data_IF_229665486672
#
_entry.id   IF_229665486672
#
_cell.length_a   1.000
_cell.length_b   1.000
_cell.length_c   1.000
_cell.angle_alpha   90.00
_cell.angle_beta   90.00
_cell.angle_gamma   90.00
#
_symmetry.space_group_name_H-M   'P 1'
#
loop_
_entity.id
_entity.type
_entity.pdbx_description
1 polymer ?
#
# COMPACT_ATOMS: atom_id res chain seq x y z
N UNK A 1 37.81 -16.37 1.84
CA UNK A 1 36.96 -15.19 1.71
C UNK A 1 36.70 -15.54 -0.02
N UNK A 2 35.73 -15.59 -0.78
CA UNK A 2 36.09 -15.49 -1.80
C UNK A 2 35.49 -14.28 -2.56
N UNK A 3 35.48 -12.77 -1.97
CA UNK A 3 35.08 -11.59 -2.30
C UNK A 3 34.05 -11.40 -3.57
N UNK A 4 33.12 -12.12 -2.90
CA UNK A 4 31.53 -12.03 -3.24
C UNK A 4 31.12 -10.73 -2.21
N UNK A 5 30.06 -9.76 -3.12
CA UNK A 5 29.41 -9.23 -2.07
C UNK A 5 27.93 -9.33 -2.25
N UNK A 6 27.35 -9.12 -1.29
CA UNK A 6 25.81 -9.24 -1.71
C UNK A 6 24.99 -7.87 -1.70
N UNK A 7 24.22 -8.31 -2.44
CA UNK A 7 23.31 -6.94 -2.67
C UNK A 7 21.22 -7.60 -2.20
N UNK A 8 20.86 -6.51 -1.81
CA UNK A 8 19.53 -6.58 -1.24
C UNK A 8 18.48 -5.93 -1.91
N UNK A 9 17.38 -6.33 -2.67
CA UNK A 9 16.20 -5.40 -2.97
C UNK A 9 15.51 -5.20 -1.94
N UNK A 10 15.37 -3.53 -2.00
CA UNK A 10 14.32 -2.75 -0.44
C UNK A 10 13.13 -2.53 -1.77
N UNK A 11 11.63 -2.58 -0.99
CA UNK A 11 10.60 -2.61 -1.92
C UNK A 11 9.48 -1.54 -0.87
N UNK A 12 9.94 -0.04 -1.15
CA UNK A 12 9.53 0.89 0.26
C UNK A 12 8.05 1.13 -0.11
N UNK A 13 7.42 0.80 -1.23
CA UNK A 13 6.40 1.08 -1.50
C UNK A 13 4.75 0.50 -1.26
N UNK A 14 4.97 -1.06 -0.92
CA UNK A 14 3.85 -1.98 -0.17
C UNK A 14 4.65 -3.29 0.30
N UNK A 15 3.91 -4.06 1.45
CA UNK A 15 4.18 -5.16 1.44
C UNK A 15 3.13 -6.42 0.68
N UNK A 16 3.57 -7.37 0.84
CA UNK A 16 2.80 -8.62 0.40
C UNK A 16 1.31 -8.73 1.37
N UNK A 17 0.07 -8.92 0.90
CA UNK A 17 -0.96 -8.60 1.43
C UNK A 17 -0.88 -9.70 2.63
N UNK A 18 -0.41 -10.74 2.33
CA UNK A 18 -0.26 -11.59 3.42
C UNK A 18 0.85 -11.46 4.31
N UNK A 19 1.67 -10.31 4.32
CA UNK A 19 2.71 -10.05 5.57
C UNK A 19 2.26 -9.52 6.89
N UNK A 20 2.99 -10.03 7.98
CA UNK A 20 2.69 -9.48 9.19
C UNK A 20 2.10 -7.95 9.56
N UNK A 21 3.03 -7.28 9.04
CA UNK A 21 2.87 -5.87 9.38
C UNK A 21 1.30 -5.28 8.73
N UNK A 22 0.66 -6.36 8.29
CA UNK A 22 -0.87 -5.89 7.59
C UNK A 22 -1.65 -5.94 8.34
N UNK A 23 -1.32 -7.70 9.67
CA UNK A 23 -2.18 -7.97 10.76
C UNK A 23 -1.83 -7.00 11.91
N UNK A 24 -0.53 -6.94 12.13
CA UNK A 24 0.25 -6.38 13.08
C UNK A 24 -0.01 -4.96 13.28
N UNK A 25 -0.18 -4.67 12.55
CA UNK A 25 0.12 -3.21 12.33
C UNK A 25 -0.61 -2.00 10.91
N UNK A 26 -2.25 -2.40 11.55
CA UNK A 26 -2.87 -2.09 9.96
C UNK A 26 -3.17 -0.12 9.65
N UNK A 27 -2.84 0.07 10.54
CA UNK A 27 -2.35 1.91 10.42
C UNK A 27 -1.49 2.38 9.53
N UNK A 28 -0.32 1.14 8.77
CA UNK A 28 0.45 1.40 8.06
C UNK A 28 -0.03 1.49 7.15
N UNK A 29 -1.42 1.03 6.28
CA UNK A 29 -1.75 1.00 5.25
C UNK A 29 -2.69 1.68 4.81
N UNK A 30 -3.07 2.14 3.47
CA UNK A 30 -3.86 2.80 2.96
C UNK A 30 -5.20 1.44 2.84
N UNK A 31 -6.58 2.25 3.79
CA UNK A 31 -7.14 1.29 3.78
C UNK A 31 -8.46 1.98 4.12
N UNK A 32 -9.52 1.28 4.25
CA UNK A 32 -11.06 2.28 4.50
C UNK A 32 -12.07 1.06 5.49
N UNK A 33 -13.25 1.47 6.06
CA UNK A 33 -14.34 0.93 6.78
C UNK A 33 -15.16 0.27 5.98
N UNK A 34 -15.30 0.85 4.30
CA UNK A 34 -16.13 0.34 3.16
C UNK A 34 -15.63 -0.26 2.11
N UNK A 35 -16.52 -0.62 1.35
CA UNK A 35 -16.16 -0.81 -0.06
C UNK A 35 -15.95 0.44 -1.00
N UNK A 36 -14.63 1.08 -1.95
CA UNK A 36 -14.91 1.57 -2.46
C UNK A 36 -15.84 2.14 -3.42
N UNK A 37 -16.30 0.77 -4.05
CA UNK A 37 -17.11 0.34 -4.99
C UNK A 37 -18.57 -0.50 -4.74
N UNK A 38 -20.22 -0.17 -4.49
CA UNK A 38 -20.99 -0.76 -3.93
C UNK A 38 -20.95 -1.99 -4.79
N UNK A 39 -20.95 -2.44 -5.99
CA UNK A 39 -20.80 -3.53 -6.82
C UNK A 39 -20.01 -4.18 -6.83
N UNK A 40 -18.77 -4.10 -5.98
CA UNK A 40 -17.74 -5.30 -5.67
C UNK A 40 -18.45 -6.27 -4.44
N UNK A 41 -17.97 -7.28 -5.53
CA UNK A 41 -18.02 -8.86 -4.56
C UNK A 41 -16.89 -9.19 -4.21
N UNK A 42 -16.76 -10.20 -3.43
CA UNK A 42 -15.89 -10.57 -2.48
C UNK A 42 -15.89 -12.07 -1.83
N UNK A 43 -16.39 -13.28 -3.40
CA UNK A 43 -16.81 -14.44 -3.05
C UNK A 43 -15.31 -15.21 -3.60
N UNK A 44 -14.11 -15.14 -4.02
CA UNK A 44 -12.90 -15.51 -4.28
C UNK A 44 -12.23 -16.35 -3.12
N UNK A 45 -11.34 -17.29 -3.46
CA UNK A 45 -10.60 -17.88 -1.99
C UNK A 45 -9.90 -17.09 -1.16
N UNK A 46 -9.82 -17.54 -0.01
CA UNK A 46 -9.09 -17.08 1.14
C UNK A 46 -7.53 -16.92 0.35
N UNK A 47 -6.78 -15.64 0.43
CA UNK A 47 -5.91 -15.56 0.32
C UNK A 47 -4.59 -15.50 1.22
N UNK A 48 -5.63 -15.66 2.63
CA UNK A 48 -4.59 -15.66 3.94
C UNK A 48 -4.37 -16.72 4.51
N UNK A 49 -2.86 -16.75 5.03
CA UNK A 49 -1.99 -18.01 5.73
C UNK A 49 -2.48 -17.59 6.84
N UNK A 50 -3.01 -16.49 7.31
CA UNK A 50 -3.69 -16.06 8.83
C UNK A 50 -4.33 -17.03 9.40
N UNK A 51 -4.62 -17.80 10.71
CA UNK A 51 -6.10 -18.45 10.65
C UNK A 51 -6.75 -17.73 11.08
N UNK A 52 -6.74 -16.33 11.87
CA UNK A 52 -7.37 -15.55 12.03
C UNK A 52 -7.99 -14.78 11.40
N UNK A 53 -7.58 -14.50 10.23
CA UNK A 53 -8.23 -13.66 8.74
C UNK A 53 -8.35 -14.44 7.91
N UNK A 54 -9.44 -13.55 7.44
CA UNK A 54 -9.91 -13.72 5.50
C UNK A 54 -9.30 -12.65 4.86
N UNK A 55 -8.86 -12.95 3.53
CA UNK A 55 -8.17 -11.69 2.87
C UNK A 55 -8.64 -12.36 1.75
N UNK A 56 -9.67 -11.93 0.93
CA UNK A 56 -10.41 -11.85 -0.43
C UNK A 56 -10.14 -10.85 -1.67
N UNK A 57 -9.35 -11.17 -2.62
CA UNK A 57 -9.83 -10.34 -3.85
C UNK A 57 -11.04 -9.92 -4.46
N UNK A 58 -11.03 -9.12 -4.67
CA UNK A 58 -12.24 -8.37 -5.49
C UNK A 58 -12.56 -9.30 -6.56
N UNK A 59 -14.21 -10.06 -7.27
CA UNK A 59 -14.24 -11.10 -7.83
C UNK A 59 -13.96 -11.06 -9.58
N UNK A 60 -13.91 -9.35 -9.76
CA UNK A 60 -13.59 -8.84 -11.11
C UNK A 60 -12.30 -8.84 -11.79
N UNK A 61 -11.25 -8.85 -10.71
CA UNK A 61 -10.15 -8.61 -10.85
C UNK A 61 -9.29 -9.23 -11.80
N UNK A 62 -9.48 -10.37 -12.47
CA UNK A 62 -8.61 -11.31 -13.79
C UNK A 62 -9.55 -10.88 -14.76
N UNK A 63 -10.52 -10.80 -14.56
CA UNK A 63 -11.34 -10.19 -16.05
C UNK A 63 -11.82 -8.72 -16.54
N UNK A 64 -10.94 -8.26 -15.15
CA UNK A 64 -10.60 -6.92 -16.06
C UNK A 64 -11.45 -5.44 -16.21
N UNK A 65 -13.03 -6.39 -15.77
CA UNK A 65 -14.39 -5.35 -15.79
C UNK A 65 -14.61 -4.32 -14.92
N UNK A 66 -14.06 -4.42 -13.95
CA UNK A 66 -13.70 -3.46 -12.59
C UNK A 66 -12.73 -3.03 -12.15
N UNK A 67 -12.74 -1.81 -11.59
CA UNK A 67 -11.27 -1.10 -11.27
C UNK A 67 -10.08 -1.97 -10.30
N UNK A 68 -10.85 -3.10 -9.44
CA UNK A 68 -9.81 -3.93 -8.55
C UNK A 68 -9.43 -3.40 -7.66
N UNK A 69 -9.70 -1.86 -6.94
CA UNK A 69 -8.14 -1.47 -6.35
C UNK A 69 -8.21 -1.97 -4.57
N UNK A 70 -9.56 -2.55 -4.21
CA UNK A 70 -8.97 -3.17 -2.88
C UNK A 70 -9.48 -4.92 -2.53
N UNK A 71 -8.14 -5.39 -1.64
CA UNK A 71 -8.83 -6.28 -0.62
C UNK A 71 -9.64 -6.27 0.02
N UNK A 72 -10.89 -7.17 0.54
CA UNK A 72 -11.58 -7.34 1.73
C UNK A 72 -10.85 -7.97 3.17
N UNK A 73 -10.43 -7.65 4.10
CA UNK A 73 -9.90 -8.06 5.37
C UNK A 73 -11.14 -8.46 6.20
N UNK A 74 -11.15 -9.52 6.60
CA UNK A 74 -12.16 -9.94 7.84
C UNK A 74 -11.42 -10.68 9.11
N UNK A 75 -11.52 -9.76 10.20
CA UNK A 75 -11.01 -10.57 11.33
C UNK A 75 -12.17 -11.73 11.45
N UNK A 76 -12.07 -12.62 11.80
CA UNK A 76 -12.99 -14.11 12.03
C UNK A 76 -13.52 -13.97 13.20
N UNK A 77 -12.82 -13.17 14.36
CA UNK A 77 -13.10 -13.66 15.53
C UNK A 77 -13.97 -12.20 16.13
N UNK A 78 -13.52 -11.29 15.80
CA UNK A 78 -14.94 -9.70 15.97
C UNK A 78 -15.18 -9.54 14.84
N UNK A 79 -15.15 -9.87 13.70
CA UNK A 79 -16.05 -10.06 12.03
C UNK A 79 -15.57 -8.58 11.83
N UNK A 80 -14.56 -7.38 12.15
CA UNK A 80 -14.03 -6.34 11.67
C UNK A 80 -14.04 -6.59 10.37
N UNK A 81 -14.23 -6.08 9.57
CA UNK A 81 -14.04 -5.82 7.70
C UNK A 81 -13.25 -4.61 7.84
N UNK A 82 -12.18 -4.57 6.67
CA UNK A 82 -11.41 -3.43 6.30
C UNK A 82 -10.94 -3.52 4.59
N UNK A 83 -11.00 -2.41 4.50
CA UNK A 83 -10.63 -2.63 2.65
C UNK A 83 -9.26 -1.94 2.38
N UNK A 84 -8.26 -2.79 1.97
CA UNK A 84 -6.89 -2.30 1.98
C UNK A 84 -6.77 -2.21 0.42
N UNK A 85 -6.32 -1.16 0.31
CA UNK A 85 -5.85 -0.68 -1.34
C UNK A 85 -4.70 -1.59 -1.53
N UNK A 86 -4.55 -1.91 -2.56
CA UNK A 86 -3.34 -3.03 -3.59
C UNK A 86 -1.82 -1.89 -3.42
N UNK A 87 -1.37 -2.44 -3.67
CA UNK A 87 0.01 -2.03 -4.29
C UNK A 87 -0.12 -1.36 -5.65
N UNK A 88 0.56 0.31 -5.63
CA UNK A 88 0.12 0.50 -7.30
C UNK A 88 1.29 1.60 -7.22
N UNK A 89 1.82 1.79 -8.19
CA UNK A 89 2.92 2.42 -8.89
C UNK A 89 2.41 3.47 -9.78
N UNK A 90 0.75 3.57 -10.22
CA UNK A 90 0.12 4.83 -11.20
C UNK A 90 0.56 3.97 -12.41
N UNK A 91 1.66 2.97 -13.06
CA UNK A 91 1.42 3.21 -14.19
C UNK A 91 0.53 1.34 -14.99
N UNK A 92 0.00 0.52 -13.71
CA UNK A 92 -0.65 -0.22 -14.31
C UNK A 92 -1.70 -0.80 -13.66
N UNK A 93 -2.41 -1.62 -14.17
CA UNK A 93 -3.27 -2.67 -12.72
C UNK A 93 -2.53 -2.88 -11.14
N UNK A 94 -3.41 -2.65 -10.67
CA UNK A 94 -3.21 -2.69 -9.01
C UNK A 94 -2.34 -4.38 -8.66
N UNK A 95 -1.74 -4.82 -8.30
CA UNK A 95 -0.62 -5.94 -7.78
C UNK A 95 -1.61 -6.51 -7.21
N UNK A 96 -2.13 -8.05 -6.98
CA UNK A 96 -3.17 -8.51 -6.40
C UNK A 96 -2.80 -9.51 -5.00
N UNK A 97 -1.13 -9.15 -4.83
CA UNK A 97 -0.52 -9.70 -4.00
C UNK A 97 0.03 -8.99 -2.98
N UNK A 98 -0.16 -7.52 -2.59
CA UNK A 98 0.20 -6.64 -2.22
C UNK A 98 -0.56 -5.31 -1.67
N UNK A 99 -0.13 -4.92 -0.63
CA UNK A 99 -1.07 -4.35 -0.19
C UNK A 99 -0.11 -2.43 0.19
N UNK A 100 -0.70 -1.50 -0.18
CA UNK A 100 -0.09 -0.39 -0.23
C UNK A 100 0.15 0.32 1.19
N UNK A 101 1.65 1.31 1.17
CA UNK A 101 1.55 1.40 2.57
C UNK A 101 1.23 3.19 2.18
N UNK A 102 0.82 3.47 3.61
CA UNK A 102 0.46 5.24 3.67
C UNK A 102 1.55 5.78 4.08
N UNK A 103 1.81 6.72 3.35
CA UNK A 103 3.20 7.37 3.41
C UNK A 103 2.56 8.88 4.04
N UNK A 104 1.26 8.74 4.21
CA UNK A 104 0.64 10.26 5.08
C UNK A 104 1.04 9.99 6.29
N UNK A 105 0.78 8.77 6.80
CA UNK A 105 1.10 8.32 8.17
C UNK A 105 2.48 8.64 8.89
N UNK A 106 3.15 9.24 9.33
CA UNK A 106 4.52 9.73 9.80
C UNK A 106 5.22 8.59 10.41
N UNK A 107 3.90 7.20 11.28
CA UNK A 107 4.37 6.07 11.66
C UNK A 107 4.84 5.24 10.79
N UNK A 108 3.83 5.50 9.72
CA UNK A 108 4.85 4.42 8.44
C UNK A 108 5.94 4.83 8.27
N UNK A 109 6.11 6.11 8.13
CA UNK A 109 7.51 6.85 7.49
C UNK A 109 8.66 5.94 8.23
N UNK A 110 8.63 6.39 9.69
CA UNK A 110 9.46 6.00 10.59
C UNK A 110 9.83 3.74 10.18
N UNK A 111 8.09 3.51 9.97
CA UNK A 111 8.79 2.21 10.33
C UNK A 111 9.01 1.51 9.03
N UNK A 112 9.57 2.32 7.53
CA UNK A 112 9.87 2.32 6.36
C UNK A 112 11.68 2.64 6.60
N UNK A 113 11.85 4.02 6.93
CA UNK A 113 12.85 4.64 7.10
C UNK A 113 13.68 3.21 7.99
N UNK A 114 13.07 2.57 9.22
CA UNK A 114 14.39 1.68 10.46
C UNK A 114 14.26 0.48 9.53
N UNK A 115 13.35 -0.13 8.43
CA UNK A 115 13.42 -1.44 7.23
C UNK A 115 14.47 -0.94 6.82
N UNK A 116 14.59 0.44 5.93
CA UNK A 116 15.55 0.37 4.88
C UNK A 116 17.08 0.52 5.81
N UNK A 117 17.27 1.11 7.10
CA UNK A 117 18.43 1.23 7.56
C UNK A 117 18.96 -0.07 8.35
N UNK A 118 18.39 -1.15 8.53
CA UNK A 118 18.33 -2.57 8.73
C UNK A 118 19.00 -3.15 7.49
N UNK A 119 18.59 -3.03 6.09
CA UNK A 119 18.67 -3.69 5.04
C UNK A 119 20.27 -2.93 5.01
N UNK A 120 20.45 -1.76 5.09
CA UNK A 120 21.79 -0.74 4.97
C UNK A 120 22.71 -1.43 5.91
N UNK A 121 22.15 -1.72 6.94
CA UNK A 121 23.17 -1.99 8.03
C UNK A 121 24.28 -3.36 7.98
N UNK A 122 22.65 -4.56 6.64
CA UNK A 122 23.51 -5.73 6.51
C UNK A 122 24.18 -6.27 5.28
N UNK A 123 23.92 -5.27 4.21
CA UNK A 123 24.09 -5.24 2.86
C UNK A 123 24.64 -4.11 2.24
N UNK A 124 25.57 -4.17 1.27
CA UNK A 124 27.07 -3.13 1.07
C UNK A 124 26.33 -2.39 -0.42
N UNK A 125 24.94 -2.91 -0.96
CA UNK A 125 24.16 -2.71 -2.06
C UNK A 125 22.94 -2.79 -1.88
N UNK A 126 22.51 -2.13 -2.18
CA UNK A 126 21.08 -1.23 -2.34
C UNK A 126 20.32 -1.94 -3.62
N UNK A 127 19.03 -2.15 -3.81
CA UNK A 127 18.83 -2.19 -5.02
C UNK A 127 17.04 -1.16 -4.78
N UNK A 128 16.83 -0.48 -5.04
CA UNK A 128 15.20 0.42 -4.48
C UNK A 128 14.65 -0.08 -5.99
N UNK A 129 13.43 -0.60 -5.58
CA UNK A 129 12.30 -1.24 -6.53
C UNK A 129 10.67 -0.14 -6.11
N UNK A 130 10.18 0.81 -6.88
CA UNK A 130 9.46 1.29 -6.85
C UNK A 130 9.52 2.31 -6.23
N UNK A 131 10.98 3.06 -6.03
CA UNK A 131 11.07 3.88 -5.06
C UNK A 131 10.76 5.47 -5.59
N UNK A 132 10.54 5.64 -6.75
CA UNK A 132 10.05 7.48 -7.28
C UNK A 132 8.39 7.38 -7.16
N UNK A 133 8.12 6.58 -6.35
CA UNK A 133 6.12 6.35 -5.62
C UNK A 133 6.49 7.44 -4.42
N UNK A 134 7.39 7.51 -3.87
CA UNK A 134 7.32 7.82 -2.60
C UNK A 134 7.66 9.52 -2.74
N UNK A 135 8.61 10.00 -3.85
CA UNK A 135 8.40 11.39 -3.93
C UNK A 135 6.79 12.07 -3.68
N UNK A 136 6.59 12.74 -2.71
CA UNK A 136 5.73 13.80 -2.34
C UNK A 136 4.74 13.82 -3.40
N UNK A 137 4.65 14.77 -4.70
CA UNK A 137 3.90 14.43 -6.32
C UNK A 137 3.60 13.26 -6.20
N UNK A 138 4.19 11.90 -6.23
CA UNK A 138 3.16 10.78 -6.42
C UNK A 138 2.29 10.31 -5.35
N UNK A 139 3.24 10.45 -4.12
CA UNK A 139 2.06 10.00 -3.01
C UNK A 139 0.73 11.23 -3.27
N UNK A 140 0.80 12.49 -3.48
CA UNK A 140 -0.61 13.35 -4.08
C UNK A 140 -1.13 13.20 -4.87
N UNK A 141 -0.80 12.46 -6.34
CA UNK A 141 -1.38 12.29 -7.29
C UNK A 141 -2.14 11.25 -7.27
N UNK A 142 -1.32 9.67 -6.74
CA UNK A 142 -1.99 8.32 -6.23
C UNK A 142 -2.96 8.65 -5.29
N UNK A 143 -2.76 9.00 -4.22
CA UNK A 143 -3.53 8.63 -3.04
C UNK A 143 -4.10 9.59 -2.54
N UNK A 144 -4.02 10.86 -2.21
CA UNK A 144 -4.26 11.97 -1.82
C UNK A 144 -4.76 13.07 -3.16
N UNK A 145 -5.30 13.23 -3.99
CA UNK A 145 -5.04 14.11 -5.19
C UNK A 145 -5.87 15.18 -4.85
N UNK A 146 -5.63 16.68 -5.69
CA UNK A 146 -5.76 17.65 -5.47
C UNK A 146 -7.59 17.67 -5.53
N UNK A 147 -8.28 18.42 -4.67
CA UNK A 147 -10.01 18.68 -4.82
C UNK A 147 -9.87 18.64 -6.81
N UNK A 148 -11.04 18.08 -7.08
CA UNK A 148 -11.60 18.21 -8.37
C UNK A 148 -10.56 17.72 -9.61
N UNK A 149 -9.28 16.83 -9.51
CA UNK A 149 -8.72 15.99 -10.39
C UNK A 149 -8.97 14.97 -10.39
N UNK A 150 -9.89 14.44 -9.98
CA UNK A 150 -10.46 12.94 -9.68
C UNK A 150 -9.38 11.95 -9.47
N UNK A 151 -8.06 11.89 -9.12
CA UNK A 151 -6.92 11.33 -9.04
C UNK A 151 -6.73 9.99 -10.15
N UNK A 152 -5.56 9.44 -9.80
CA UNK A 152 -5.26 8.32 -10.71
C UNK A 152 -5.22 7.43 -10.17
N UNK A 153 -5.50 6.84 -8.95
CA UNK A 153 -5.88 5.66 -8.16
C UNK A 153 -7.74 5.86 -7.96
N UNK A 154 -8.83 4.53 -8.62
CA UNK A 154 -9.54 4.74 -8.68
C UNK A 154 -10.37 4.47 -7.00
N UNK A 155 -11.42 5.24 -6.76
CA UNK A 155 -11.82 5.50 -5.18
C UNK A 155 -11.42 6.40 -4.14
N UNK A 156 -9.69 6.76 -5.25
CA UNK A 156 -8.72 7.73 -3.86
C UNK A 156 -9.50 9.67 -4.08
N UNK A 157 -10.51 9.81 -5.00
CA UNK A 157 -10.79 11.20 -5.34
C UNK A 157 -11.55 11.82 -4.54
N UNK A 158 -12.40 10.60 -3.61
CA UNK A 158 -13.11 10.87 -2.00
C UNK A 158 -11.99 11.14 -1.28
N UNK A 159 -10.57 11.14 -1.37
CA UNK A 159 -9.60 11.57 -0.02
C UNK A 159 -8.94 12.48 -0.90
N UNK A 160 -9.13 13.44 -1.80
CA UNK A 160 -8.51 14.24 -2.00
C UNK A 160 -8.57 15.25 -0.62
N UNK A 161 -7.04 15.79 -1.00
CA UNK A 161 -6.44 16.71 -0.09
C UNK A 161 -6.04 17.91 -0.67
N UNK A 162 -6.30 19.30 -0.08
CA UNK A 162 -5.37 20.86 -0.51
C UNK A 162 -3.63 20.33 -0.52
N UNK A 163 -3.53 20.73 -0.78
CA UNK A 163 -1.92 21.64 -1.31
C UNK A 163 -1.59 21.75 0.24
N UNK A 164 -1.99 22.39 1.06
CA UNK A 164 -2.00 23.12 2.56
C UNK A 164 -1.74 21.97 3.11
N UNK A 165 -3.17 21.16 3.22
CA UNK A 165 -3.17 20.35 4.07
C UNK A 165 -2.23 18.92 3.83
N UNK A 166 -1.82 18.87 2.61
CA UNK A 166 -0.86 17.94 2.24
C UNK A 166 0.53 18.21 2.84
N UNK A 167 0.62 19.69 2.52
CA UNK A 167 2.36 19.91 2.94
C UNK A 167 2.82 19.73 4.40
N UNK A 168 1.34 20.09 5.07
CA UNK A 168 1.59 20.10 6.34
C UNK A 168 1.69 18.61 7.17
N UNK A 169 1.13 17.37 6.50
CA UNK A 169 1.06 16.24 7.10
C UNK A 169 2.52 15.39 6.61
N UNK A 170 3.30 15.73 5.20
CA UNK A 170 3.70 15.46 4.58
C UNK A 170 5.27 16.66 4.35
N UNK A 171 5.87 17.43 5.43
CA UNK A 171 6.49 18.66 5.24
C UNK A 171 7.63 18.69 4.16
N UNK A 172 8.33 17.19 4.39
CA UNK A 172 9.38 16.96 3.73
C UNK A 172 9.54 15.30 2.87
N UNK A 173 10.11 16.07 1.64
CA UNK A 173 10.22 14.75 0.58
C UNK A 173 11.11 13.57 1.35
N UNK A 174 10.40 11.94 1.18
CA UNK A 174 10.93 11.17 1.58
C UNK A 174 12.65 10.54 1.38
N UNK A 175 12.94 11.09 0.52
CA UNK A 175 14.59 10.50 0.05
C UNK A 175 15.23 12.05 0.11
N UNK A 176 15.33 12.17 1.46
CA UNK A 176 16.53 13.46 1.90
C UNK A 176 17.28 12.85 2.58
#
# INVERSE_FOLDING_TARGET
KRGIRLASDMVPNHTGIDGNWVYEHPEYFISQDYSPFPSYTYNGPDLSTNPDWEVKLEDHYYDRTDAAVTFRMRNRHTGEIRYVFHGNDGTTMPWNDTAQLDYLNPVTREAVIQKILHVARNFPIIRFDAAMTLAKRHIERLWYPKPGTGGDIAGRAEHSMDEREFNKRIPEEFWR
#
